data_IF_848073761812
#
_entry.id   IF_848073761812
#
_cell.length_a   1.000
_cell.length_b   1.000
_cell.length_c   1.000
_cell.angle_alpha   90.00
_cell.angle_beta   90.00
_cell.angle_gamma   90.00
#
_symmetry.space_group_name_H-M   'P 1'
#
loop_
_entity.id
_entity.type
_entity.pdbx_description
1 polymer ?
#
# COMPACT_ATOMS: atom_id res chain seq x y z
N UNK A 1 26.89 -53.94 33.84
CA UNK A 1 25.18 -54.49 34.19
C UNK A 1 24.83 -53.27 35.04
N UNK A 2 24.99 -51.97 34.62
CA UNK A 2 23.72 -51.18 33.77
C UNK A 2 22.67 -50.80 34.88
N UNK A 3 22.57 -49.58 34.80
CA UNK A 3 21.39 -48.77 34.26
C UNK A 3 20.40 -48.78 34.96
N UNK A 4 19.66 -47.76 35.83
CA UNK A 4 19.08 -46.46 35.30
C UNK A 4 18.21 -45.79 36.57
N UNK A 5 19.02 -43.91 36.49
CA UNK A 5 18.78 -43.31 37.02
C UNK A 5 17.45 -42.73 36.35
N UNK A 6 16.33 -42.82 37.30
CA UNK A 6 14.86 -41.81 36.93
C UNK A 6 15.08 -40.47 37.23
N UNK A 7 15.33 -39.60 35.94
CA UNK A 7 15.52 -38.41 35.58
C UNK A 7 13.77 -37.74 35.77
N UNK A 8 13.49 -36.74 36.05
CA UNK A 8 12.67 -35.98 36.96
C UNK A 8 12.10 -35.07 35.42
N UNK A 9 10.66 -35.05 35.30
CA UNK A 9 9.72 -34.69 34.79
C UNK A 9 10.29 -33.05 33.83
N UNK A 10 9.76 -33.35 32.60
CA UNK A 10 9.89 -32.19 31.62
C UNK A 10 8.88 -31.61 31.32
N UNK A 11 8.53 -30.21 32.31
CA UNK A 11 7.63 -29.60 32.04
C UNK A 11 7.24 -28.89 30.27
N UNK A 12 6.23 -28.82 29.67
CA UNK A 12 5.97 -28.68 28.34
C UNK A 12 6.19 -27.67 28.18
N UNK A 13 6.95 -27.24 27.13
CA UNK A 13 7.47 -25.68 26.68
C UNK A 13 6.31 -25.65 25.43
N UNK A 14 5.62 -24.37 25.45
CA UNK A 14 4.22 -23.72 24.73
C UNK A 14 4.87 -23.81 23.37
N UNK A 15 3.88 -24.33 22.70
CA UNK A 15 4.43 -24.60 20.93
C UNK A 15 4.47 -23.06 20.44
N UNK A 16 5.38 -22.81 19.71
CA UNK A 16 6.10 -21.75 18.56
C UNK A 16 5.40 -22.33 17.74
N UNK A 17 4.58 -21.15 17.31
CA UNK A 17 3.97 -21.36 15.60
C UNK A 17 4.73 -21.29 15.25
N UNK A 18 5.22 -22.27 14.17
CA UNK A 18 5.73 -21.98 12.88
C UNK A 18 4.91 -21.02 11.60
N UNK A 19 5.13 -20.20 11.63
CA UNK A 19 4.77 -19.36 10.53
C UNK A 19 5.03 -19.92 9.36
N UNK A 20 4.48 -20.19 8.21
CA UNK A 20 4.46 -20.42 7.10
C UNK A 20 5.77 -19.54 6.36
N UNK A 21 6.46 -20.14 5.63
CA UNK A 21 6.89 -19.72 4.53
C UNK A 21 6.58 -18.80 3.99
N UNK A 22 6.23 -17.28 4.39
CA UNK A 22 6.03 -16.34 2.93
C UNK A 22 6.66 -16.20 2.05
N UNK A 23 5.82 -17.23 0.70
CA UNK A 23 6.31 -16.95 -0.35
C UNK A 23 6.61 -15.40 -0.89
N UNK A 24 7.45 -15.27 -0.96
CA UNK A 24 8.36 -13.65 -1.16
C UNK A 24 7.80 -13.09 -2.55
N UNK A 25 6.88 -12.72 -2.92
CA UNK A 25 6.23 -12.16 -3.77
C UNK A 25 7.97 -11.65 -4.80
N UNK A 26 7.85 -11.90 -5.34
CA UNK A 26 9.27 -11.56 -6.39
C UNK A 26 8.48 -11.31 -7.34
N UNK A 27 9.29 -9.68 -7.57
CA UNK A 27 8.72 -9.06 -8.64
C UNK A 27 9.79 -9.20 -9.90
N UNK A 28 9.64 -10.84 -10.37
CA UNK A 28 10.76 -11.27 -11.51
C UNK A 28 9.96 -11.37 -12.66
N UNK A 29 8.45 -10.76 -12.91
CA UNK A 29 7.45 -10.99 -13.81
C UNK A 29 6.69 -9.38 -13.97
N UNK A 30 7.27 -8.17 -13.90
CA UNK A 30 6.30 -7.49 -13.93
C UNK A 30 6.15 -7.76 -15.62
N UNK A 31 4.84 -7.08 -15.92
CA UNK A 31 4.13 -8.04 -17.34
C UNK A 31 4.13 -6.53 -17.61
N UNK A 32 4.30 -6.01 -19.14
CA UNK A 32 3.90 -4.96 -20.15
C UNK A 32 2.03 -4.83 -19.97
N UNK A 33 1.66 -3.20 -19.89
CA UNK A 33 2.51 -1.90 -19.38
C UNK A 33 2.84 -1.89 -18.29
N UNK A 34 4.13 -1.22 -18.22
CA UNK A 34 4.69 -1.15 -16.81
C UNK A 34 4.27 0.38 -16.48
N UNK A 35 3.90 0.55 -15.06
CA UNK A 35 3.24 1.94 -14.56
C UNK A 35 4.30 2.39 -13.72
N UNK A 36 5.52 3.23 -13.24
CA UNK A 36 6.25 3.75 -12.14
C UNK A 36 6.61 4.95 -12.30
N UNK A 37 5.97 5.36 -10.95
CA UNK A 37 5.86 6.90 -10.64
C UNK A 37 6.55 7.12 -9.31
N UNK A 38 7.44 7.60 -9.12
CA UNK A 38 8.23 8.06 -8.42
C UNK A 38 8.27 10.10 -7.53
N UNK A 39 8.68 10.20 -6.06
CA UNK A 39 9.12 11.23 -5.76
C UNK A 39 9.88 11.22 -4.41
N UNK A 40 10.15 12.69 -4.07
CA UNK A 40 11.26 12.70 -2.81
C UNK A 40 10.30 13.02 -1.86
N UNK A 41 9.72 13.00 -0.93
CA UNK A 41 9.19 13.36 0.49
C UNK A 41 10.39 13.44 1.65
N UNK A 42 10.52 14.80 1.87
CA UNK A 42 11.17 15.08 2.92
C UNK A 42 10.65 14.94 4.86
N UNK A 43 10.59 13.64 4.79
CA UNK A 43 10.00 13.19 5.75
C UNK A 43 11.30 11.79 6.06
N UNK A 44 11.61 11.57 7.07
CA UNK A 44 11.92 9.56 7.48
C UNK A 44 11.06 8.79 7.00
N UNK A 45 11.81 7.79 6.80
CA UNK A 45 11.39 6.47 6.06
C UNK A 45 9.79 6.08 6.71
N UNK A 46 10.30 5.98 8.06
CA UNK A 46 8.69 5.34 9.15
C UNK A 46 7.64 6.16 8.88
N UNK A 47 8.14 7.82 9.04
CA UNK A 47 6.49 8.43 8.93
C UNK A 47 5.99 8.25 7.55
N UNK A 48 6.73 8.42 6.18
CA UNK A 48 6.24 8.35 5.34
C UNK A 48 5.70 7.12 4.86
N UNK A 49 6.15 5.92 5.38
CA UNK A 49 6.10 4.56 5.15
C UNK A 49 4.09 4.28 5.91
N UNK A 50 4.33 4.68 7.13
CA UNK A 50 3.05 5.23 7.65
C UNK A 50 2.02 5.88 7.47
N UNK A 51 2.43 7.01 6.69
CA UNK A 51 1.38 7.54 5.93
C UNK A 51 0.66 6.77 5.07
N UNK A 52 0.89 5.72 4.66
CA UNK A 52 0.71 4.79 3.58
C UNK A 52 -0.25 3.34 3.81
N UNK A 53 -0.39 3.27 5.79
CA UNK A 53 -0.60 2.36 6.15
C UNK A 53 -1.62 2.74 6.85
N UNK A 54 -2.07 3.98 7.44
CA UNK A 54 -2.74 4.56 8.68
C UNK A 54 -3.23 5.12 8.01
N UNK A 55 -5.18 5.20 7.76
CA UNK A 55 -6.19 5.65 6.77
C UNK A 55 -6.62 6.83 7.42
N UNK A 56 -6.23 7.60 8.73
CA UNK A 56 -6.68 8.43 9.42
C UNK A 56 -5.38 9.46 8.94
N UNK A 57 -4.37 9.61 8.23
CA UNK A 57 -3.25 10.04 7.28
C UNK A 57 -3.30 9.53 6.19
N UNK A 58 -3.68 8.78 5.35
CA UNK A 58 -3.62 8.19 4.14
C UNK A 58 -5.04 8.95 3.41
N UNK A 59 -6.54 9.20 4.33
CA UNK A 59 -7.55 9.99 3.75
C UNK A 59 -7.23 11.32 3.88
N UNK A 60 -6.01 12.40 3.89
CA UNK A 60 -5.46 13.18 3.56
C UNK A 60 -4.91 13.59 1.98
N UNK A 61 -5.08 12.79 1.79
CA UNK A 61 -4.37 12.58 0.06
C UNK A 61 -4.58 11.51 -0.87
N UNK A 62 -5.42 11.06 -0.39
CA UNK A 62 -5.74 9.76 -1.47
C UNK A 62 -7.24 9.32 -1.46
N UNK A 63 -7.83 9.10 -0.20
CA UNK A 63 -9.16 8.89 -0.66
C UNK A 63 -10.25 8.82 0.83
N UNK A 64 -11.53 9.20 0.72
CA UNK A 64 -12.32 9.89 1.67
C UNK A 64 -11.99 8.77 3.13
N UNK A 65 -11.94 7.82 3.73
CA UNK A 65 -11.67 6.60 4.15
C UNK A 65 -11.34 5.43 3.64
N UNK A 66 -10.63 4.55 4.91
CA UNK A 66 -9.93 3.40 4.95
C UNK A 66 -11.12 2.35 5.65
N UNK A 67 -11.45 1.11 5.44
CA UNK A 67 -12.09 0.55 6.44
C UNK A 67 -11.21 -0.28 7.68
N UNK A 68 -9.97 0.20 7.47
CA UNK A 68 -8.71 -0.23 8.90
C UNK A 68 -7.30 0.29 8.23
N UNK A 69 -6.70 0.06 8.86
CA UNK A 69 -5.08 0.11 8.77
C UNK A 69 -4.58 -0.98 7.87
N UNK A 70 -3.66 -0.72 7.04
CA UNK A 70 -3.24 -2.47 6.18
C UNK A 70 -2.43 -3.17 7.19
N UNK A 71 -2.90 -4.58 6.87
CA UNK A 71 -2.25 -5.80 7.65
C UNK A 71 -2.04 -6.86 6.79
N UNK A 72 -0.93 -7.51 6.65
CA UNK A 72 -0.05 -8.84 6.23
C UNK A 72 -1.06 -9.76 5.71
N UNK A 73 -1.91 -10.13 4.42
CA UNK A 73 -3.01 -10.95 4.35
C UNK A 73 -4.38 -10.90 4.58
N UNK A 74 -4.71 -9.68 4.75
CA UNK A 74 -6.05 -8.95 4.79
C UNK A 74 -6.58 -8.24 3.77
N UNK A 75 -7.93 -8.25 3.89
CA UNK A 75 -8.47 -7.42 2.61
C UNK A 75 -9.29 -6.38 3.80
N UNK A 76 -9.32 -5.20 3.20
CA UNK A 76 -9.39 -3.79 3.38
C UNK A 76 -10.31 -3.08 2.46
N UNK A 77 -11.00 -1.89 2.39
CA UNK A 77 -11.77 -1.21 1.74
C UNK A 77 -11.47 -0.09 1.62
N UNK A 78 -11.41 0.81 0.62
CA UNK A 78 -11.04 2.19 0.18
C UNK A 78 -12.25 2.46 -0.10
N UNK A 79 -12.39 3.62 0.20
CA UNK A 79 -13.79 4.57 -0.09
C UNK A 79 -13.53 5.74 -0.19
N UNK A 80 -14.04 6.67 -2.13
CA UNK A 80 -14.14 7.55 -2.14
C UNK A 80 -15.66 8.09 -2.25
N UNK A 81 -16.10 8.56 -1.02
CA UNK A 81 -17.49 8.99 -0.91
C UNK A 81 -17.75 10.31 -1.63
N UNK A 82 -17.29 10.82 -2.16
CA UNK A 82 -17.64 11.52 -3.37
C UNK A 82 -17.94 11.36 -4.57
N UNK A 83 -17.65 10.38 -4.43
CA UNK A 83 -17.65 9.38 -5.95
C UNK A 83 -18.63 8.42 -6.16
N UNK A 84 -19.43 8.25 -4.82
CA UNK A 84 -19.92 6.78 -4.28
C UNK A 84 -19.14 5.45 -4.71
N UNK A 85 -17.90 5.58 -4.54
CA UNK A 85 -17.31 4.68 -5.41
C UNK A 85 -16.14 3.89 -4.23
N UNK A 86 -15.58 2.50 -4.36
CA UNK A 86 -15.01 1.88 -3.35
C UNK A 86 -14.26 1.08 -4.42
N UNK A 87 -13.06 0.45 -3.50
CA UNK A 87 -12.19 -0.71 -4.51
C UNK A 87 -11.62 -1.69 -2.63
N UNK A 88 -12.04 -2.92 -2.84
CA UNK A 88 -11.28 -3.74 -1.70
C UNK A 88 -10.09 -3.81 -2.09
N UNK A 89 -9.13 -3.92 -1.35
CA UNK A 89 -7.68 -3.75 -1.35
C UNK A 89 -7.20 -5.40 -1.15
N UNK A 90 -6.08 -6.28 -1.60
CA UNK A 90 -5.61 -7.36 -0.44
C UNK A 90 -4.36 -7.02 -0.63
N UNK A 91 -3.61 -6.69 1.12
CA UNK A 91 -2.16 -6.53 1.19
C UNK A 91 -1.61 -8.01 1.18
N UNK A 92 -0.62 -7.96 0.37
CA UNK A 92 0.01 -9.10 0.00
C UNK A 92 1.16 -8.82 0.99
N UNK A 93 2.12 -8.28 0.88
CA UNK A 93 2.98 -7.98 2.02
C UNK A 93 2.98 -6.65 2.25
N UNK A 94 3.96 -6.29 3.90
CA UNK A 94 4.52 -5.39 4.49
C UNK A 94 5.89 -5.20 4.78
N UNK A 95 6.38 -4.96 4.71
CA UNK A 95 8.27 -4.34 5.36
C UNK A 95 8.28 -2.97 5.71
N UNK A 96 8.20 -3.40 6.70
CA UNK A 96 8.13 -1.72 8.12
C UNK A 96 9.26 -0.93 7.27
N UNK A 97 8.80 0.19 6.71
CA UNK A 97 9.60 0.92 6.82
C UNK A 97 10.66 1.13 4.83
N UNK A 98 10.16 0.51 4.13
CA UNK A 98 10.30 -0.29 3.21
C UNK A 98 9.79 -0.71 1.88
N UNK A 99 8.60 -1.21 2.43
CA UNK A 99 8.04 -2.28 1.10
C UNK A 99 6.37 -2.09 1.53
N UNK A 100 5.35 -1.81 0.55
CA UNK A 100 3.77 -2.14 0.88
C UNK A 100 3.69 -2.82 -0.72
N UNK A 101 3.12 -3.82 -0.44
CA UNK A 101 2.75 -4.81 -1.91
C UNK A 101 1.14 -5.06 -1.44
N UNK A 102 0.64 -4.59 -2.77
CA UNK A 102 -1.02 -4.74 -2.36
C UNK A 102 -1.29 -5.46 -3.93
N UNK A 103 -2.58 -5.94 -3.56
CA UNK A 103 -3.35 -6.43 -5.56
C UNK A 103 -4.63 -5.41 -5.56
N UNK A 104 -4.73 -4.63 -6.30
CA UNK A 104 -5.97 -3.93 -7.01
C UNK A 104 -5.61 -2.96 -8.19
N UNK A 105 -6.16 -2.65 -9.24
CA UNK A 105 -7.11 -4.19 -9.53
C UNK A 105 -5.97 -5.30 -10.27
N UNK A 106 -4.35 -4.74 -10.15
CA UNK A 106 -3.63 -5.37 -11.04
C UNK A 106 -2.43 -5.00 -9.40
N UNK A 107 -0.96 -6.05 -9.31
CA UNK A 107 -0.55 -5.85 -8.36
C UNK A 107 0.23 -4.14 -8.56
N UNK A 108 -0.07 -3.83 -7.13
CA UNK A 108 0.97 -2.33 -6.98
C UNK A 108 1.92 -2.66 -5.49
N UNK A 109 3.39 -2.14 -5.91
CA UNK A 109 4.35 -2.02 -4.86
C UNK A 109 4.64 -0.32 -5.05
N UNK A 110 5.05 -0.52 -3.51
CA UNK A 110 5.36 0.93 -2.54
C UNK A 110 6.89 0.57 -2.59
N UNK A 111 8.03 1.28 -2.62
CA UNK A 111 9.53 0.88 -2.19
C UNK A 111 9.71 2.01 -1.58
N UNK A 112 10.43 2.44 -0.14
CA UNK A 112 10.44 3.44 0.46
C UNK A 112 11.81 3.42 0.63
N UNK A 113 12.60 4.31 -0.43
CA UNK A 113 14.28 4.64 -0.09
C UNK A 113 14.50 5.51 0.76
N UNK A 114 15.36 5.47 1.81
CA UNK A 114 15.54 6.24 2.55
C UNK A 114 16.80 7.25 1.54
N UNK A 115 16.99 8.75 2.03
CA UNK A 115 18.23 9.46 1.71
C UNK A 115 18.12 10.63 3.10
N UNK A 116 19.34 9.63 3.06
CA UNK A 116 19.68 10.16 4.54
C UNK A 116 18.59 10.08 5.79
N UNK A 117 18.21 10.83 6.60
CA UNK A 117 17.73 10.94 8.00
C UNK A 117 16.30 11.46 7.71
N UNK A 118 16.29 12.02 7.07
CA UNK A 118 14.63 13.12 7.17
C UNK A 118 13.77 13.20 5.56
N UNK A 119 14.63 12.15 4.35
CA UNK A 119 13.86 12.26 3.41
C UNK A 119 13.97 10.91 2.67
N UNK A 120 12.66 10.75 1.94
CA UNK A 120 12.68 9.25 1.43
C UNK A 120 12.25 9.45 -0.05
N UNK A 121 12.43 8.45 -0.99
CA UNK A 121 12.11 8.31 -2.66
C UNK A 121 11.41 7.31 -2.47
N UNK A 122 9.99 7.94 -2.64
CA UNK A 122 9.27 6.49 -2.62
C UNK A 122 9.23 6.46 -4.63
N UNK A 123 9.05 5.34 -4.50
CA UNK A 123 8.50 4.27 -5.84
C UNK A 123 7.55 3.97 -5.97
N UNK A 124 6.11 3.79 -6.84
CA UNK A 124 5.42 3.34 -6.93
C UNK A 124 5.59 2.30 -8.55
N UNK A 125 4.96 1.34 -7.90
CA UNK A 125 4.89 0.37 -9.87
C UNK A 125 4.22 -0.41 -9.81
N UNK A 126 3.15 -0.14 -10.69
CA UNK A 126 2.38 -1.29 -11.38
C UNK A 126 2.18 -2.06 -12.16
N UNK A 127 1.68 -3.52 -12.26
CA UNK A 127 2.34 -3.72 -13.92
C UNK A 127 1.13 -5.23 -13.90
N UNK A 128 0.83 -5.69 -14.89
CA UNK A 128 -0.29 -7.19 -15.02
C UNK A 128 -0.95 -6.70 -15.35
N UNK A 129 -1.79 -5.29 -16.38
CA UNK A 129 -2.84 -5.26 -16.74
C UNK A 129 -3.71 -6.26 -17.45
N UNK A 130 -4.83 -6.70 -17.03
CA UNK A 130 -5.74 -7.28 -18.04
C UNK A 130 -7.01 -6.92 -18.84
N UNK A 131 -7.04 -7.39 -19.92
CA UNK A 131 -8.40 -6.93 -20.78
C UNK A 131 -7.57 -7.01 -22.38
N UNK A 132 -8.29 -6.35 -23.18
CA UNK A 132 -7.37 -5.73 -24.46
C UNK A 132 -6.08 -4.86 -24.43
N UNK A 133 -5.55 -4.89 -25.49
CA UNK A 133 -4.16 -3.96 -25.38
C UNK A 133 -4.66 -2.50 -25.09
N UNK A 134 -6.23 -1.75 -25.59
CA UNK A 134 -6.40 -1.02 -25.76
C UNK A 134 -6.65 -0.70 -24.22
N UNK A 135 -7.50 -1.94 -23.38
CA UNK A 135 -7.72 -1.41 -21.99
C UNK A 135 -6.42 -1.63 -20.98
N UNK A 136 -5.55 -2.63 -21.06
CA UNK A 136 -4.52 -2.42 -20.52
C UNK A 136 -3.69 -1.07 -20.93
N UNK A 137 -3.83 -0.46 -21.57
CA UNK A 137 -3.22 0.98 -22.27
C UNK A 137 -3.00 2.30 -21.09
N UNK A 138 -4.86 2.08 -21.27
CA UNK A 138 -5.82 2.74 -20.57
C UNK A 138 -5.70 2.51 -19.08
N UNK A 139 -5.51 1.30 -18.78
CA UNK A 139 -5.72 1.25 -17.65
C UNK A 139 -4.13 1.40 -16.45
N UNK A 140 -3.17 1.66 -17.96
CA UNK A 140 -1.66 1.82 -17.14
C UNK A 140 -1.50 3.10 -17.13
N UNK A 141 -2.40 4.07 -17.85
CA UNK A 141 -2.40 5.60 -18.42
C UNK A 141 -3.07 6.29 -17.22
N UNK A 142 -4.64 5.69 -16.55
CA UNK A 142 -5.04 6.31 -14.77
C UNK A 142 -4.21 5.66 -14.25
N UNK A 143 -3.81 4.25 -13.79
CA UNK A 143 -2.97 4.20 -13.10
C UNK A 143 -1.44 4.91 -12.42
N UNK A 144 -1.26 5.48 -14.09
CA UNK A 144 -0.08 6.56 -13.44
C UNK A 144 -0.13 8.01 -13.06
N UNK A 145 -1.78 8.50 -13.87
CA UNK A 145 -2.18 9.47 -13.25
C UNK A 145 -2.71 9.44 -11.50
N UNK A 146 -3.47 8.44 -10.97
CA UNK A 146 -3.70 8.52 -10.04
C UNK A 146 -2.58 8.43 -9.23
N UNK A 147 -1.88 7.35 -9.15
CA UNK A 147 -0.64 7.41 -8.26
C UNK A 147 0.59 8.46 -8.42
N UNK A 148 0.86 9.45 -9.33
CA UNK A 148 1.23 10.91 -9.40
C UNK A 148 0.29 11.31 -8.63
N UNK A 149 -0.88 11.72 -8.62
CA UNK A 149 -1.72 12.45 -7.29
C UNK A 149 -1.43 12.38 -6.02
N UNK A 150 -1.40 10.79 -5.51
CA UNK A 150 -1.43 10.35 -4.57
C UNK A 150 0.16 10.57 -4.02
N UNK A 151 1.53 10.63 -4.53
CA UNK A 151 2.74 11.24 -4.20
C UNK A 151 2.49 12.64 -4.08
N UNK A 152 2.05 12.94 -5.17
CA UNK A 152 1.99 14.91 -5.11
C UNK A 152 1.02 15.79 -3.33
N UNK A 153 -0.09 14.95 -3.62
CA UNK A 153 -0.90 14.72 -1.90
C UNK A 153 0.01 14.35 -0.84
N UNK A 154 0.11 12.95 -0.99
CA UNK A 154 1.25 12.63 0.19
C UNK A 154 2.72 13.74 0.65
N UNK A 155 3.00 14.01 -0.57
CA UNK A 155 4.16 15.57 -0.18
C UNK A 155 3.67 16.67 0.54
N UNK A 156 2.29 17.24 -0.32
CA UNK A 156 1.77 18.24 0.45
C UNK A 156 1.28 18.10 1.98
N UNK A 157 1.07 17.11 2.14
CA UNK A 157 0.20 16.84 3.40
C UNK A 157 1.64 16.82 4.70
N UNK A 158 2.80 15.70 3.87
CA UNK A 158 4.18 15.62 5.01
C UNK A 158 4.43 16.49 4.80
N UNK A 159 4.70 17.43 4.12
CA UNK A 159 5.63 18.56 3.93
C UNK A 159 5.23 19.90 5.18
N UNK A 160 4.20 19.92 4.53
CA UNK A 160 3.49 21.06 4.80
C UNK A 160 2.55 21.42 5.39
N UNK A 161 1.19 20.53 5.88
CA UNK A 161 -0.13 19.65 6.20
C UNK A 161 -1.23 20.32 5.37
N UNK A 162 -0.87 20.50 4.15
CA UNK A 162 -1.72 20.81 3.33
C UNK A 162 -2.09 20.07 2.96
N UNK A 163 -3.96 20.20 2.56
CA UNK A 163 -4.62 18.98 1.41
C UNK A 163 -4.95 19.49 0.04
N UNK A 164 -4.30 19.04 -0.89
CA UNK A 164 -4.29 19.92 -2.01
C UNK A 164 -5.87 19.61 -2.46
N UNK A 165 -6.43 18.91 -2.30
CA UNK A 165 -7.88 18.05 -3.29
C UNK A 165 -7.74 17.35 -4.35
N UNK A 166 -6.26 16.96 -4.27
CA UNK A 166 -6.12 16.33 -5.79
C UNK A 166 -7.21 15.28 -6.47
N UNK A 167 -7.52 14.45 -5.53
CA UNK A 167 -8.18 13.59 -5.95
C UNK A 167 -9.65 13.85 -5.99
N UNK A 168 -10.65 14.93 -5.39
CA UNK A 168 -11.62 15.28 -5.33
C UNK A 168 -12.10 15.93 -6.26
N UNK A 169 -10.60 16.98 -7.02
CA UNK A 169 -11.16 17.91 -8.16
C UNK A 169 -10.28 17.25 -9.44
N UNK A 170 -10.30 16.07 -9.38
CA UNK A 170 -9.60 15.38 -10.30
C UNK A 170 -10.95 15.05 -11.09
N UNK A 171 -11.98 14.92 -10.63
CA UNK A 171 -13.46 14.49 -11.43
C UNK A 171 -13.89 15.15 -11.00
N UNK A 172 -14.52 16.39 -10.90
CA UNK A 172 -15.10 17.12 -10.52
C UNK A 172 -17.00 16.97 -10.99
N UNK A 173 -17.11 16.52 -11.98
CA UNK A 173 -18.46 16.18 -12.43
C UNK A 173 -19.05 14.66 -12.33
N UNK A 174 -18.54 14.28 -11.46
CA UNK A 174 -18.67 12.68 -10.96
C UNK A 174 -18.93 12.52 -9.51
N UNK A 175 -19.22 14.10 -8.98
CA UNK A 175 -19.76 13.73 -7.80
C UNK A 175 -20.90 13.22 -7.68
N UNK A 176 -21.47 12.50 -6.31
CA UNK A 176 -22.34 12.40 -6.07
C UNK A 176 -22.86 13.34 -5.76
N UNK A 177 -24.56 13.26 -5.90
CA UNK A 177 -25.36 14.89 -5.66
C UNK A 177 -25.57 14.79 -4.64
N UNK A 178 -25.12 14.66 -3.23
CA UNK A 178 -25.64 15.14 -1.72
C UNK A 178 -27.13 15.55 -2.17
N UNK A 179 -28.76 14.80 -2.36
CA UNK A 179 -29.75 15.53 -2.19
C UNK A 179 -29.84 15.82 -0.36
N UNK A 180 -29.62 16.58 0.28
CA UNK A 180 -29.79 16.54 1.17
C UNK A 180 -31.14 17.52 1.04
#
# INVERSE_FOLDING_TARGET
MDLVRLAPNQASEPHVRRYAVQRRYSLSEFTPPIVRTHMLIRRPASLVYGAFIDPSVTSKFWFTRGSGMLVCGEKITWYWDMYGASAQVEVLELEQDQRILIGWPTPVEWVFSPRGKDATFVTITASGFSGSEGEQVSGAIDSMGGFSFLLAGCKAWLEHGIQLKLVDDHNPDHHVQNHA
#
